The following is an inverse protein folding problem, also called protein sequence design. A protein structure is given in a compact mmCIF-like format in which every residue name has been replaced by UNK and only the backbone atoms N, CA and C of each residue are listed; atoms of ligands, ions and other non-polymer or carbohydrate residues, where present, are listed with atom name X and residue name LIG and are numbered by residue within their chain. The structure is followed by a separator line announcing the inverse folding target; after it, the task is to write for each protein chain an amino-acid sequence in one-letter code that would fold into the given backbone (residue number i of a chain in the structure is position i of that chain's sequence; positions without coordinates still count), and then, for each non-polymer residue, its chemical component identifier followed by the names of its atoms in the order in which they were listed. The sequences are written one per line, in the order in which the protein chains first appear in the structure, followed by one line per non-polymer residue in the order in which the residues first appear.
data_IF_562295736740
#
_entry.id   IF_562295736740
#
_cell.length_a   1.000
_cell.length_b   1.000
_cell.length_c   1.000
_cell.angle_alpha   90.00
_cell.angle_beta   90.00
_cell.angle_gamma   90.00
#
_symmetry.space_group_name_H-M   'P 1'
#
loop_
_entity.id
_entity.type
_entity.pdbx_description
1 polymer ?
#
# COMPACT_ATOMS: atom_id res chain seq x y z
N UNK A 1 -28.91 17.44 20.10
CA UNK A 1 -27.56 17.86 21.06
C UNK A 1 -28.39 17.72 22.08
N UNK A 2 -27.59 17.35 23.43
CA UNK A 2 -28.20 17.03 24.65
C UNK A 2 -27.29 18.00 25.71
N UNK A 3 -28.20 19.05 26.34
CA UNK A 3 -27.66 20.47 26.59
C UNK A 3 -26.96 19.77 27.78
N UNK A 4 -27.48 18.74 28.89
CA UNK A 4 -27.22 18.52 30.48
C UNK A 4 -25.35 18.00 29.93
N UNK A 5 -24.99 16.92 28.78
CA UNK A 5 -24.10 16.42 28.10
C UNK A 5 -22.87 17.23 27.92
N UNK A 6 -23.38 18.70 27.21
CA UNK A 6 -22.71 19.43 27.07
C UNK A 6 -22.18 20.30 27.73
N UNK A 7 -23.29 20.40 29.14
CA UNK A 7 -22.18 21.13 30.42
C UNK A 7 -21.54 20.26 30.69
N UNK A 8 -21.34 18.78 30.87
CA UNK A 8 -20.40 18.12 31.81
C UNK A 8 -19.04 18.02 30.51
N UNK A 9 -18.74 18.23 29.40
CA UNK A 9 -17.88 18.64 28.55
C UNK A 9 -16.76 19.90 28.58
N UNK A 10 -18.23 20.64 29.02
CA UNK A 10 -17.82 22.58 28.64
C UNK A 10 -16.79 22.23 30.37
N UNK A 11 -17.46 21.84 31.42
CA UNK A 11 -17.19 21.31 32.96
C UNK A 11 -15.64 20.63 32.65
N UNK A 12 -15.42 19.43 31.90
CA UNK A 12 -14.37 18.54 31.76
C UNK A 12 -13.51 19.48 30.92
N UNK A 13 -13.50 20.30 29.94
CA UNK A 13 -12.65 21.10 29.29
C UNK A 13 -12.08 22.00 29.97
N UNK A 14 -12.75 22.74 31.00
CA UNK A 14 -11.94 23.68 31.69
C UNK A 14 -11.21 22.82 32.75
N UNK A 15 -11.30 21.97 33.35
CA UNK A 15 -10.62 21.10 34.42
C UNK A 15 -9.22 20.57 33.77
N UNK A 16 -9.43 20.09 32.10
CA UNK A 16 -8.57 19.46 32.10
C UNK A 16 -7.03 21.08 31.32
N UNK A 17 -7.89 21.75 30.82
CA UNK A 17 -6.81 23.09 30.11
C UNK A 17 -6.22 22.28 28.70
N UNK A 18 -7.00 21.51 27.74
CA UNK A 18 -7.04 20.71 26.74
C UNK A 18 -6.20 21.67 25.43
N UNK A 19 -4.55 21.60 25.35
CA UNK A 19 -4.17 21.84 24.15
C UNK A 19 -4.78 21.74 22.66
N UNK A 20 -5.62 21.05 22.58
CA UNK A 20 -5.77 20.60 21.57
C UNK A 20 -7.09 19.82 21.91
N UNK A 21 -8.58 19.96 21.17
CA UNK A 21 -9.86 19.45 21.42
C UNK A 21 -10.19 19.48 19.72
N UNK A 22 -10.38 17.93 19.31
CA UNK A 22 -10.68 18.01 18.30
C UNK A 22 -11.92 17.06 18.12
N UNK A 23 -12.97 17.86 17.23
CA UNK A 23 -14.79 17.01 16.46
C UNK A 23 -14.14 16.12 15.74
N UNK A 24 -14.95 15.36 16.22
CA UNK A 24 -14.56 13.84 15.14
C UNK A 24 -16.02 13.50 14.55
N UNK A 25 -16.12 13.58 13.10
CA UNK A 25 -17.76 13.43 12.58
C UNK A 25 -16.94 12.82 11.30
N UNK A 26 -18.32 12.14 11.12
CA UNK A 26 -18.34 10.81 9.57
C UNK A 26 -18.68 11.91 8.37
N UNK A 27 -18.11 11.34 7.63
CA UNK A 27 -18.51 12.00 6.23
C UNK A 27 -19.23 11.73 5.64
N UNK A 28 -20.25 10.64 5.64
CA UNK A 28 -21.26 10.45 5.23
C UNK A 28 -22.36 11.49 5.89
N UNK A 29 -22.13 11.71 6.90
CA UNK A 29 -23.49 13.04 7.34
C UNK A 29 -22.96 14.27 6.62
N UNK A 30 -24.34 14.37 5.76
CA UNK A 30 -24.16 15.31 5.08
C UNK A 30 -24.36 16.92 6.01
N UNK A 31 -25.52 17.46 5.75
CA UNK A 31 -25.81 18.76 6.12
C UNK A 31 -26.28 19.10 7.74
N UNK A 32 -26.31 17.31 8.24
CA UNK A 32 -26.84 17.60 9.67
C UNK A 32 -25.40 17.83 10.42
N UNK A 33 -24.11 17.56 10.24
CA UNK A 33 -22.83 17.62 10.33
C UNK A 33 -22.25 18.78 10.91
N UNK A 34 -23.18 19.86 9.95
CA UNK A 34 -22.90 21.39 9.95
C UNK A 34 -23.64 22.02 11.13
N UNK A 35 -25.21 21.28 11.38
CA UNK A 35 -25.36 21.92 12.75
C UNK A 35 -24.84 21.40 13.55
N UNK A 36 -24.18 20.55 13.95
CA UNK A 36 -23.70 19.63 15.32
C UNK A 36 -22.74 20.30 15.26
N UNK A 37 -21.63 20.62 13.93
CA UNK A 37 -20.22 20.64 14.24
C UNK A 37 -20.60 22.15 15.02
N UNK A 38 -21.44 22.90 14.52
CA UNK A 38 -21.86 24.58 15.34
C UNK A 38 -21.93 24.76 16.39
N UNK A 39 -22.97 23.51 16.93
CA UNK A 39 -23.22 23.61 18.76
C UNK A 39 -22.06 22.86 19.14
N UNK A 40 -21.39 22.34 18.56
CA UNK A 40 -19.91 22.09 19.28
C UNK A 40 -18.72 22.81 19.13
N UNK A 41 -19.16 23.54 18.39
CA UNK A 41 -17.64 25.08 18.06
C UNK A 41 -18.45 26.12 19.29
N UNK A 42 -19.34 26.51 19.36
CA UNK A 42 -19.97 27.08 20.01
C UNK A 42 -20.09 27.15 21.18
N UNK A 43 -20.33 25.81 22.01
CA UNK A 43 -20.03 25.29 23.34
C UNK A 43 -18.35 24.88 23.58
N UNK A 44 -17.82 24.89 22.81
CA UNK A 44 -16.03 24.33 23.09
C UNK A 44 -14.87 24.91 22.41
N UNK A 45 -14.18 25.18 22.34
CA UNK A 45 -12.97 25.67 22.00
C UNK A 45 -12.36 24.70 20.72
N UNK A 46 -13.19 24.70 19.47
CA UNK A 46 -12.30 23.34 18.97
C UNK A 46 -11.16 23.75 18.52
N UNK A 47 -10.36 23.07 18.34
CA UNK A 47 -8.90 23.32 17.60
C UNK A 47 -8.61 22.82 16.60
N UNK A 48 -9.55 21.45 15.80
CA UNK A 48 -9.60 21.19 14.72
C UNK A 48 -10.90 19.90 14.73
N UNK A 49 -11.05 19.61 13.57
CA UNK A 49 -11.96 17.90 13.34
C UNK A 49 -10.56 17.11 12.48
N UNK A 50 -11.52 16.02 12.76
CA UNK A 50 -11.53 14.53 12.19
C UNK A 50 -12.66 14.13 11.29
N UNK A 51 -12.28 13.67 9.87
CA UNK A 51 -12.84 13.24 9.49
C UNK A 51 -12.83 11.82 9.45
N UNK A 52 -14.25 11.02 9.27
CA UNK A 52 -14.03 9.04 9.10
C UNK A 52 -15.22 9.07 8.49
N UNK A 53 -14.73 7.47 8.38
CA UNK A 53 -15.50 6.59 6.90
C UNK A 53 -15.36 7.49 5.64
N UNK A 54 -14.42 8.18 5.32
CA UNK A 54 -13.80 8.77 4.02
C UNK A 54 -13.48 7.75 3.00
N UNK A 55 -13.86 6.33 3.00
CA UNK A 55 -13.57 5.25 2.09
C UNK A 55 -14.46 5.07 1.79
N UNK A 56 -15.94 5.45 1.76
CA UNK A 56 -16.86 5.07 1.30
C UNK A 56 -17.42 6.15 -0.11
N UNK A 57 -18.62 6.18 -0.69
CA UNK A 57 -18.98 7.51 -1.63
C UNK A 57 -19.27 8.60 -0.81
N UNK A 58 -18.96 8.87 -0.31
CA UNK A 58 -18.78 10.86 0.49
C UNK A 58 -17.51 11.59 -0.51
N UNK A 59 -18.76 11.84 -1.13
CA UNK A 59 -18.15 13.04 -1.61
C UNK A 59 -17.77 14.18 -1.22
N UNK A 60 -17.01 14.31 -0.06
CA UNK A 60 -16.15 15.57 0.58
C UNK A 60 -17.52 16.69 1.00
N UNK A 61 -18.49 16.50 0.24
CA UNK A 61 -19.27 17.96 1.21
C UNK A 61 -19.07 17.86 2.60
N UNK A 62 -19.31 17.20 3.52
CA UNK A 62 -19.42 17.05 4.72
C UNK A 62 -17.93 18.20 5.75
N UNK A 63 -16.98 17.71 4.93
CA UNK A 63 -15.88 18.50 5.20
C UNK A 63 -15.53 20.05 4.73
N UNK A 64 -16.53 20.17 3.52
CA UNK A 64 -16.80 21.70 3.03
C UNK A 64 -17.73 22.58 4.09
N UNK A 65 -18.75 21.79 4.75
CA UNK A 65 -20.17 22.34 5.04
C UNK A 65 -19.11 22.51 6.64
N UNK A 66 -18.38 21.50 7.37
CA UNK A 66 -17.81 21.56 8.34
C UNK A 66 -16.57 22.87 8.36
N UNK A 67 -15.77 22.95 7.72
CA UNK A 67 -14.89 23.84 7.17
C UNK A 67 -15.29 25.21 7.32
N UNK A 68 -16.73 25.42 6.78
CA UNK A 68 -17.07 26.61 6.79
C UNK A 68 -18.17 27.31 8.18
N UNK A 69 -18.47 26.19 8.43
CA UNK A 69 -19.25 26.27 9.99
C UNK A 69 -18.59 26.56 11.17
N UNK A 70 -17.50 26.03 11.17
CA UNK A 70 -16.35 26.10 12.64
C UNK A 70 -15.39 26.72 12.33
N UNK A 71 -14.32 27.30 10.82
CA UNK A 71 -13.78 27.86 10.15
C UNK A 71 -12.18 26.89 10.94
N UNK A 72 -12.58 25.91 11.58
CA UNK A 72 -11.34 25.17 11.91
C UNK A 72 -10.67 24.10 11.06
N UNK A 73 -9.14 24.11 10.89
CA UNK A 73 -8.71 22.78 10.55
C UNK A 73 -8.98 21.37 10.56
N UNK A 74 -9.04 20.68 9.45
CA UNK A 74 -9.23 19.32 9.16
C UNK A 74 -7.75 18.62 9.23
N UNK A 75 -7.68 17.78 10.36
CA UNK A 75 -6.13 17.36 10.22
C UNK A 75 -6.21 16.63 9.75
N UNK A 76 -6.79 15.61 9.81
CA UNK A 76 -6.86 13.95 9.86
C UNK A 76 -8.09 13.15 8.96
N UNK A 77 -7.92 12.41 8.29
CA UNK A 77 -8.80 11.71 7.31
C UNK A 77 -8.76 10.08 7.67
N UNK A 78 -10.23 9.64 8.37
CA UNK A 78 -10.29 7.89 8.44
C UNK A 78 -10.30 7.59 7.01
N UNK A 79 -9.61 6.60 6.22
CA UNK A 79 -9.74 6.05 5.25
C UNK A 79 -10.01 4.49 5.35
N UNK A 80 -10.51 4.08 5.90
CA UNK A 80 -11.10 2.64 6.49
C UNK A 80 -11.02 2.24 8.05
N UNK A 81 -11.30 1.00 8.42
CA UNK A 81 -11.38 0.64 9.62
C UNK A 81 -10.58 0.36 10.32
N UNK A 82 -8.90 0.38 9.92
CA UNK A 82 -7.58 -0.42 10.67
C UNK A 82 -7.20 0.40 11.38
N UNK A 83 -6.40 0.06 12.08
CA UNK A 83 -5.34 1.26 13.06
C UNK A 83 -4.52 1.79 11.94
N UNK A 84 -4.18 1.36 11.12
CA UNK A 84 -3.27 2.08 10.33
C UNK A 84 -4.31 3.37 9.04
N UNK A 85 -5.49 3.27 9.04
CA UNK A 85 -5.79 3.57 8.08
C UNK A 85 -6.36 5.20 8.42
N UNK A 86 -5.60 5.63 9.24
CA UNK A 86 -5.73 7.18 9.94
C UNK A 86 -4.48 7.93 8.89
N UNK A 87 -5.65 8.86 7.99
CA UNK A 87 -4.00 9.63 6.93
C UNK A 87 -4.32 11.36 7.13
N UNK A 88 -3.14 12.01 7.25
CA UNK A 88 -3.24 13.35 7.47
C UNK A 88 -4.43 13.71 6.23
N UNK A 89 -4.96 14.93 6.78
CA UNK A 89 -5.83 15.78 5.77
C UNK A 89 -5.01 16.48 4.64
N UNK A 90 -5.09 16.12 3.21
CA UNK A 90 -4.63 16.81 2.40
C UNK A 90 -5.51 17.25 1.44
N UNK A 91 -6.42 18.80 1.76
CA UNK A 91 -7.20 19.18 0.82
C UNK A 91 -7.15 19.11 -0.72
N UNK A 92 -5.81 18.91 -1.78
CA UNK A 92 -5.63 18.80 -2.64
C UNK A 92 -6.35 17.34 -3.34
N UNK A 93 -5.51 16.17 -2.17
CA UNK A 93 -6.22 14.92 -2.77
C UNK A 93 -7.37 15.07 -2.40
N UNK A 94 -8.08 14.98 -1.54
CA UNK A 94 -9.54 14.84 -1.37
C UNK A 94 -10.76 15.66 -2.90
N UNK A 95 -10.10 17.02 -3.13
CA UNK A 95 -10.59 17.55 -4.37
C UNK A 95 -10.08 16.55 -5.81
N UNK A 96 -8.90 15.99 -5.76
CA UNK A 96 -8.69 14.71 -7.06
C UNK A 96 -9.44 14.16 -6.84
N UNK A 97 -9.79 13.44 -5.67
CA UNK A 97 -10.29 12.39 -5.25
C UNK A 97 -11.69 12.70 -5.84
N UNK A 98 -12.42 13.70 -5.46
CA UNK A 98 -13.93 14.36 -6.29
C UNK A 98 -14.12 14.30 -7.58
N UNK A 99 -12.64 14.78 -7.93
CA UNK A 99 -12.85 14.76 -9.37
C UNK A 99 -12.66 13.88 -9.93
N UNK A 100 -12.42 12.91 -9.43
CA UNK A 100 -11.96 11.44 -10.18
C UNK A 100 -10.71 11.39 -11.00
N UNK A 101 -9.66 12.48 -10.79
CA UNK A 101 -8.81 12.23 -11.24
C UNK A 101 -7.41 11.23 -10.64
N UNK A 102 -7.66 10.47 -9.71
CA UNK A 102 -6.90 9.72 -8.99
C UNK A 102 -5.83 10.39 -8.24
N UNK A 103 -5.28 9.94 -7.18
CA UNK A 103 -4.39 9.88 -6.42
C UNK A 103 -2.91 9.79 -6.67
N UNK A 104 -2.64 10.76 -7.97
CA UNK A 104 -1.05 10.47 -8.40
C UNK A 104 0.25 10.92 -7.31
N UNK A 105 -0.33 11.31 -6.52
CA UNK A 105 0.58 12.00 -5.31
C UNK A 105 0.47 11.18 -4.22
N UNK A 106 -0.28 10.37 -3.96
CA UNK A 106 -0.30 8.95 -2.93
C UNK A 106 0.34 7.94 -3.82
N UNK A 107 0.60 7.52 -4.96
CA UNK A 107 0.92 7.05 -5.82
C UNK A 107 2.53 7.09 -5.65
N UNK A 108 3.20 8.51 -6.04
CA UNK A 108 4.42 9.16 -5.85
C UNK A 108 4.80 8.87 -4.15
N UNK A 109 4.26 9.48 -2.93
CA UNK A 109 4.40 8.89 -1.51
C UNK A 109 4.92 7.48 -1.66
N UNK A 110 3.72 6.92 -2.43
CA UNK A 110 3.54 5.21 -1.59
C UNK A 110 5.05 4.62 -2.35
N UNK A 111 5.38 5.19 -3.52
CA UNK A 111 6.50 4.71 -4.16
C UNK A 111 7.87 5.55 -3.58
N UNK A 112 7.95 6.74 -2.77
CA UNK A 112 8.60 7.40 -1.68
C UNK A 112 9.29 6.55 -0.65
N UNK A 113 7.98 6.40 0.07
CA UNK A 113 8.20 5.30 1.06
C UNK A 113 8.57 4.22 1.62
N UNK A 114 8.23 3.30 0.18
CA UNK A 114 8.27 2.10 0.03
C UNK A 114 9.85 1.52 -1.24
N UNK A 115 10.01 2.43 -1.86
CA UNK A 115 11.30 2.06 -2.52
C UNK A 115 12.43 2.45 -1.32
N UNK A 116 12.68 1.39 -0.77
CA UNK A 116 14.19 1.28 -0.11
C UNK A 116 15.21 1.69 -0.85
N UNK A 117 15.72 2.61 -1.07
CA UNK A 117 16.48 3.22 -2.05
C UNK A 117 18.05 2.55 -2.39
N UNK A 118 18.34 1.99 -0.94
CA UNK A 118 19.48 0.72 -0.64
C UNK A 118 19.00 -0.64 -0.87
N UNK A 119 17.75 -1.23 -0.82
CA UNK A 119 17.36 -2.38 -1.59
C UNK A 119 17.77 -2.46 -3.06
N UNK A 120 17.31 -1.35 -3.79
CA UNK A 120 17.29 -0.61 -5.51
C UNK A 120 18.79 -0.92 -5.75
N UNK A 121 19.72 -0.34 -4.47
CA UNK A 121 20.85 -0.17 -5.21
C UNK A 121 21.74 -1.88 -4.37
N UNK A 122 21.45 -2.51 -3.42
CA UNK A 122 22.02 -3.90 -3.23
C UNK A 122 21.48 -4.81 -4.74
N UNK A 123 20.44 -4.77 -4.81
CA UNK A 123 20.14 -5.46 -6.93
C UNK A 123 21.13 -5.19 -6.86
N UNK A 124 20.84 -3.73 -7.99
CA UNK A 124 21.86 -3.26 -8.67
C UNK A 124 23.40 -4.05 -8.47
N UNK A 125 24.12 -3.91 -7.44
CA UNK A 125 24.73 -4.52 -6.56
C UNK A 125 25.48 -5.68 -6.88
N UNK A 126 24.62 -6.08 -6.51
CA UNK A 126 24.49 -7.90 -7.06
C UNK A 126 24.68 -8.29 -8.33
N UNK A 127 23.24 -7.68 -8.95
CA UNK A 127 23.01 -7.75 -10.65
C UNK A 127 24.68 -7.39 -11.13
N UNK A 128 25.24 -5.81 -10.77
CA UNK A 128 26.68 -5.95 -11.57
C UNK A 128 27.85 -6.75 -10.99
N UNK A 129 27.79 -7.19 -9.73
CA UNK A 129 28.54 -8.08 -9.59
C UNK A 129 28.60 -9.92 -9.94
N UNK A 130 27.95 -10.20 -10.89
CA UNK A 130 27.68 -11.51 -11.22
C UNK A 130 26.69 -12.49 -10.62
N UNK A 131 26.69 -12.00 -9.23
CA UNK A 131 26.00 -13.17 -8.49
C UNK A 131 24.80 -12.90 -9.00
N UNK A 132 24.36 -14.56 -9.34
CA UNK A 132 23.04 -14.40 -10.21
C UNK A 132 21.93 -14.22 -9.15
N UNK A 133 21.30 -14.02 -9.86
CA UNK A 133 19.59 -13.90 -8.89
C UNK A 133 19.06 -15.72 -8.28
N UNK A 134 19.19 -15.79 -7.04
CA UNK A 134 19.40 -16.69 -6.31
C UNK A 134 17.38 -16.92 -5.39
N UNK A 135 17.28 -18.12 -4.51
CA UNK A 135 15.98 -18.24 -4.46
C UNK A 135 15.99 -17.36 -2.90
N UNK A 136 16.80 -16.71 -2.25
CA UNK A 136 16.62 -15.95 -1.56
C UNK A 136 16.42 -14.19 -1.57
N UNK A 137 16.84 -14.27 -2.85
CA UNK A 137 16.21 -13.04 -3.72
C UNK A 137 15.21 -12.92 -3.95
N UNK A 138 14.79 -13.93 -4.81
CA UNK A 138 13.53 -14.81 -5.12
C UNK A 138 12.03 -14.31 -3.91
N UNK A 139 12.50 -15.22 -2.55
CA UNK A 139 11.73 -14.76 -1.06
C UNK A 139 11.76 -13.82 -0.84
N UNK A 140 12.71 -12.27 -1.02
CA UNK A 140 12.54 -11.26 -0.53
C UNK A 140 11.34 -10.12 -1.61
N UNK A 141 11.68 -10.79 -2.75
CA UNK A 141 10.40 -9.88 -3.94
C UNK A 141 8.82 -10.36 -3.76
N UNK A 142 9.18 -12.01 -2.98
CA UNK A 142 7.75 -12.40 -2.87
C UNK A 142 7.12 -11.88 -1.99
N UNK A 143 8.05 -11.82 -0.76
CA UNK A 143 7.79 -10.83 0.68
C UNK A 143 6.77 -9.74 -0.03
N UNK A 144 7.56 -8.96 -0.79
CA UNK A 144 7.34 -6.95 -0.91
C UNK A 144 6.34 -7.41 -1.70
N UNK A 145 5.56 -8.46 -2.76
CA UNK A 145 4.42 -8.21 -3.22
C UNK A 145 3.26 -8.49 -2.12
N UNK A 146 3.72 -9.47 -1.48
CA UNK A 146 2.92 -9.72 0.27
C UNK A 146 2.35 -8.68 0.98
N UNK A 147 3.77 -7.79 0.92
CA UNK A 147 3.30 -6.40 1.92
C UNK A 147 2.17 -5.75 0.85
N UNK A 148 2.85 -5.27 -0.34
CA UNK A 148 2.02 -4.71 -0.96
C UNK A 148 0.24 -5.10 -1.40
N UNK A 149 -0.26 -6.32 -1.07
CA UNK A 149 -1.65 -6.69 -0.85
C UNK A 149 -2.01 -7.85 -2.02
N UNK A 150 -0.31 -8.39 -2.32
CA UNK A 150 -0.62 -9.76 -3.35
C UNK A 150 -1.08 -8.64 -4.46
N UNK A 151 -0.60 -10.13 -5.49
CA UNK A 151 -0.65 -9.57 -7.38
C UNK A 151 -2.26 -8.93 -7.39
N UNK A 152 -3.04 -8.86 -6.68
CA UNK A 152 -4.67 -8.21 -6.97
C UNK A 152 -4.81 -6.97 -6.42
N UNK A 153 -3.81 -6.17 -5.62
CA UNK A 153 -3.67 -4.76 -5.08
C UNK A 153 -2.94 -4.26 -6.53
N UNK A 154 -1.64 -4.83 -7.22
CA UNK A 154 -0.92 -4.43 -8.26
C UNK A 154 -1.65 -4.26 -9.25
N UNK A 155 -2.62 -4.91 -9.56
CA UNK A 155 -3.35 -5.42 -10.87
C UNK A 155 -4.16 -4.14 -10.90
N UNK A 156 -5.13 -3.79 -9.70
CA UNK A 156 -5.73 -2.75 -9.25
C UNK A 156 -4.88 -1.31 -9.70
N UNK A 157 -3.82 -1.62 -9.46
CA UNK A 157 -2.91 -0.02 -9.75
C UNK A 157 -2.54 -0.07 -10.90
N UNK A 158 -2.98 -0.96 -12.15
CA UNK A 158 -2.39 -1.10 -13.56
C UNK A 158 -2.85 0.23 -14.02
N UNK A 159 -3.36 1.27 -14.71
CA UNK A 159 -4.17 2.06 -15.58
C UNK A 159 -4.18 0.92 -16.98
N UNK A 160 -5.63 0.90 -17.03
CA UNK A 160 -6.26 0.33 -18.12
C UNK A 160 -6.75 -1.31 -18.28
N UNK A 161 -6.65 -2.14 -16.79
CA UNK A 161 -7.37 -3.25 -16.84
C UNK A 161 -8.57 -3.53 -16.03
N UNK A 162 -9.57 -2.64 -16.28
CA UNK A 162 -10.95 -2.51 -15.56
C UNK A 162 -11.78 -3.81 -16.48
N UNK A 163 -10.83 -4.02 -17.11
CA UNK A 163 -11.60 -5.09 -17.99
C UNK A 163 -11.53 -6.69 -17.34
N UNK A 164 -10.83 -6.94 -16.51
CA UNK A 164 -10.54 -8.30 -15.47
C UNK A 164 -11.63 -8.77 -14.86
N UNK A 165 -12.59 -9.81 -15.17
CA UNK A 165 -13.53 -9.90 -14.13
C UNK A 165 -12.73 -10.37 -12.70
N UNK A 166 -14.19 -9.96 -12.09
CA UNK A 166 -13.63 -9.55 -10.27
C UNK A 166 -13.73 -11.68 -10.09
N UNK A 167 -13.79 -12.47 -10.84
CA UNK A 167 -13.74 -13.88 -9.86
C UNK A 167 -12.12 -14.52 -10.39
N UNK A 168 -11.84 -13.61 -11.40
CA UNK A 168 -10.32 -13.92 -11.15
C UNK A 168 -9.64 -13.47 -10.63
N UNK A 169 -9.80 -12.00 -10.37
CA UNK A 169 -9.34 -11.38 -9.38
C UNK A 169 -9.13 -11.85 -7.80
N UNK A 170 -10.18 -12.35 -7.22
CA UNK A 170 -10.29 -13.04 -5.95
C UNK A 170 -9.72 -14.65 -5.97
N UNK A 171 -9.35 -15.08 -7.37
CA UNK A 171 -8.38 -16.51 -7.55
C UNK A 171 -7.13 -16.07 -7.23
N UNK A 172 -6.24 -14.85 -7.55
CA UNK A 172 -4.96 -14.70 -7.36
C UNK A 172 -4.63 -14.31 -5.88
N UNK A 173 -4.49 -15.85 -5.31
CA UNK A 173 -4.68 -15.85 -4.07
C UNK A 173 -3.21 -15.92 -3.15
N UNK A 174 -3.72 -14.81 -2.20
CA UNK A 174 -2.68 -14.46 -1.40
C UNK A 174 -1.94 -15.86 -0.79
N UNK A 175 -2.89 -16.86 -0.45
CA UNK A 175 -2.77 -18.23 0.42
C UNK A 175 -1.58 -18.37 -0.80
N UNK A 176 -1.52 -18.54 -1.98
CA UNK A 176 -0.38 -19.46 -2.84
C UNK A 176 0.54 -18.20 -2.73
N UNK A 177 1.26 -17.16 -2.43
CA UNK A 177 2.38 -16.40 -2.08
C UNK A 177 2.82 -16.72 -0.87
N UNK A 178 1.98 -17.04 0.05
CA UNK A 178 2.65 -17.28 1.36
C UNK A 178 2.83 -18.36 1.54
N UNK A 179 2.50 -19.66 0.66
CA UNK A 179 2.39 -20.96 0.18
C UNK A 179 4.13 -21.28 -0.17
N UNK A 180 4.22 -19.82 -1.45
CA UNK A 180 5.52 -20.45 -2.33
C UNK A 180 6.64 -19.78 -1.01
N UNK A 181 6.48 -18.56 -0.50
CA UNK A 181 7.31 -18.18 1.28
C UNK A 181 8.00 -19.30 1.56
N UNK A 182 6.42 -20.20 2.30
CA UNK A 182 7.22 -20.93 3.04
C UNK A 182 7.91 -22.08 2.61
N UNK A 183 7.69 -22.57 1.51
CA UNK A 183 8.65 -23.34 0.92
C UNK A 183 10.24 -22.87 0.79
N UNK A 184 10.27 -21.59 -0.05
CA UNK A 184 11.37 -21.28 0.54
C UNK A 184 12.49 -20.73 1.60
N UNK A 185 11.59 -20.47 2.87
CA UNK A 185 11.78 -20.47 4.05
C UNK A 185 12.25 -21.75 4.82
N UNK A 186 11.66 -22.94 4.35
CA UNK A 186 12.03 -24.16 5.00
C UNK A 186 13.24 -25.44 4.34
N UNK A 187 13.82 -24.32 3.28
CA UNK A 187 15.32 -24.48 2.77
C UNK A 187 16.67 -23.61 3.89
N UNK A 188 17.60 -24.78 3.47
CA UNK A 188 18.60 -23.55 4.40
C UNK A 188 19.10 -22.60 3.21
N UNK A 189 20.09 -21.93 3.76
CA UNK A 189 20.80 -20.84 3.08
C UNK A 189 21.65 -20.82 1.79
N UNK A 190 22.41 -22.41 2.07
CA UNK A 190 23.30 -22.71 0.78
C UNK A 190 22.43 -23.56 0.03
N UNK A 191 21.07 -24.05 -0.18
CA UNK A 191 20.14 -24.65 -0.93
C UNK A 191 19.79 -23.01 -1.35
N UNK A 192 19.10 -22.06 -0.88
CA UNK A 192 18.90 -20.56 -1.69
C UNK A 192 19.39 -19.78 -2.05
N UNK A 193 21.13 -19.72 -1.81
CA UNK A 193 21.95 -19.78 -3.13
C UNK A 193 22.08 -20.63 -3.77
N UNK A 194 22.41 -21.75 -3.51
CA UNK A 194 22.59 -22.59 -5.17
C UNK A 194 21.70 -23.58 -4.95
N UNK A 195 20.30 -23.23 -5.93
CA UNK A 195 19.21 -23.67 -6.16
C UNK A 195 19.68 -25.27 -7.07
N UNK A 196 20.61 -25.66 -7.84
CA UNK A 196 21.02 -27.22 -8.70
C UNK A 196 21.62 -28.17 -7.26
N UNK A 197 21.33 -27.76 -6.04
CA UNK A 197 21.55 -28.69 -5.31
C UNK A 197 19.99 -29.31 -4.33
N UNK A 198 19.06 -28.87 -4.80
CA UNK A 198 17.86 -28.91 -4.51
C UNK A 198 17.34 -30.33 -5.58
N UNK A 199 17.72 -31.19 -5.04
CA UNK A 199 17.61 -33.06 -5.67
C UNK A 199 16.41 -33.55 -4.64
N UNK A 200 15.59 -34.68 -5.53
CA UNK A 200 14.79 -35.64 -4.85
C UNK A 200 14.31 -35.69 -2.99
N UNK A 201 16.20 -36.22 -2.57
CA UNK A 201 16.02 -36.07 -1.29
C UNK A 201 15.72 -34.80 -0.26
N UNK A 202 16.43 -33.60 -0.83
CA UNK A 202 15.96 -32.32 -0.26
C UNK A 202 14.48 -31.97 -0.65
N UNK A 203 14.05 -32.12 -1.87
CA UNK A 203 12.76 -32.04 -1.85
C UNK A 203 11.60 -32.72 -1.01
N UNK A 204 11.43 -33.41 -0.76
CA UNK A 204 10.70 -34.41 0.06
C UNK A 204 11.12 -33.72 1.84
N UNK A 205 12.23 -33.44 1.76
CA UNK A 205 12.64 -32.59 3.40
C UNK A 205 11.76 -31.33 3.15
N UNK A 206 11.63 -30.43 2.31
CA UNK A 206 11.48 -29.57 1.87
C UNK A 206 9.63 -29.37 1.95
N UNK A 207 9.07 -30.11 0.95
CA UNK A 207 7.75 -30.28 0.98
C UNK A 207 7.21 -30.47 2.44
N UNK A 208 8.03 -31.64 3.26
CA UNK A 208 7.50 -32.27 4.84
C UNK A 208 7.74 -30.84 5.92
N UNK A 209 8.97 -30.13 5.75
CA UNK A 209 9.35 -28.56 6.28
C UNK A 209 7.72 -27.68 6.35
N UNK A 210 7.42 -27.91 4.74
CA UNK A 210 6.23 -26.64 5.13
C UNK A 210 4.78 -26.63 4.79
N UNK A 211 5.04 -28.57 4.78
CA UNK A 211 3.18 -29.19 5.02
C UNK A 211 2.76 -28.93 3.81
N UNK A 212 3.39 -29.35 2.56
CA UNK A 212 3.17 -29.44 1.49
C UNK A 212 3.62 -30.66 0.10
N UNK A 213 2.91 -30.69 -0.73
CA UNK A 213 3.05 -32.12 -1.47
C UNK A 213 4.60 -31.77 -2.53
N UNK A 214 4.93 -32.84 -2.58
CA UNK A 214 6.34 -32.79 -3.37
C UNK A 214 5.93 -31.92 -4.82
N UNK A 215 5.11 -31.96 -5.21
CA UNK A 215 4.65 -31.51 -6.62
C UNK A 215 4.34 -30.16 -6.48
N UNK A 216 4.48 -29.21 -5.98
CA UNK A 216 4.13 -27.68 -5.22
C UNK A 216 5.57 -27.06 -5.47
N UNK A 217 6.35 -27.92 -4.75
CA UNK A 217 7.91 -27.62 -4.24
C UNK A 217 7.94 -27.53 -5.69
N UNK A 218 7.94 -28.86 -6.63
CA UNK A 218 8.11 -28.12 -8.11
C UNK A 218 8.13 -27.48 -8.59
N UNK A 219 7.16 -26.93 -8.82
CA UNK A 219 6.31 -25.86 -9.59
C UNK A 219 7.31 -24.91 -8.91
N UNK A 220 7.08 -24.62 -7.70
CA UNK A 220 7.75 -23.00 -7.20
C UNK A 220 9.39 -23.17 -7.63
N UNK A 221 9.60 -24.18 -7.68
CA UNK A 221 11.77 -23.99 -8.47
C UNK A 221 11.10 -23.84 -9.96
N UNK A 222 10.57 -24.62 -10.39
CA UNK A 222 10.30 -23.98 -11.97
C UNK A 222 10.09 -22.77 -12.19
N UNK A 223 9.13 -21.82 -11.28
CA UNK A 223 8.54 -20.57 -11.64
C UNK A 223 10.08 -19.91 -11.34
N UNK A 224 10.65 -20.04 -10.35
CA UNK A 224 11.92 -19.78 -9.95
C UNK A 224 13.17 -19.71 -10.99
N UNK A 225 13.34 -21.05 -12.30
CA UNK A 225 14.29 -20.92 -13.22
C UNK A 225 13.52 -20.13 -13.81
N UNK A 226 12.28 -19.90 -13.77
CA UNK A 226 11.61 -19.19 -15.20
C UNK A 226 12.02 -17.51 -14.97
N UNK A 227 12.01 -17.21 -13.88
CA UNK A 227 12.36 -15.50 -13.57
C UNK A 227 13.64 -15.69 -13.21
N UNK A 228 14.31 -16.53 -13.24
CA UNK A 228 15.97 -16.25 -13.29
C UNK A 228 16.41 -16.38 -14.62
N UNK A 229 15.88 -17.50 -15.73
CA UNK A 229 16.02 -17.33 -17.37
C UNK A 229 15.95 -15.77 -17.86
N UNK A 230 14.62 -14.86 -16.88
CA UNK A 230 14.54 -13.46 -17.60
C UNK A 230 15.02 -12.83 -16.93
N UNK A 231 15.35 -12.66 -15.96
CA UNK A 231 16.70 -12.01 -15.14
C UNK A 231 17.79 -11.56 -15.99
N UNK A 232 18.33 -13.15 -16.51
CA UNK A 232 19.79 -13.41 -17.12
C UNK A 232 19.39 -12.26 -18.28
N UNK A 233 18.31 -12.54 -19.02
CA UNK A 233 18.09 -12.09 -20.27
C UNK A 233 17.66 -10.22 -20.08
N UNK A 234 17.42 -9.81 -18.91
CA UNK A 234 17.70 -8.46 -18.74
C UNK A 234 19.02 -7.70 -18.14
N UNK A 235 19.92 -8.81 -18.07
CA UNK A 235 21.21 -8.46 -17.53
C UNK A 235 22.41 -8.38 -18.64
N UNK A 236 21.70 -8.46 -19.64
CA UNK A 236 22.97 -8.87 -20.63
C UNK A 236 22.97 -7.70 -22.05
N UNK A 237 22.05 -7.13 -22.45
CA UNK A 237 21.87 -6.05 -23.28
C UNK A 237 20.72 -4.91 -23.43
N UNK A 238 19.61 -5.03 -23.09
CA UNK A 238 18.50 -4.28 -23.36
C UNK A 238 18.10 -3.42 -22.35
N UNK A 239 18.43 -3.46 -21.00
CA UNK A 239 18.01 -2.47 -20.03
C UNK A 239 19.28 -1.01 -20.54
N UNK A 240 20.30 -1.39 -21.31
CA UNK A 240 21.70 -0.07 -21.77
C UNK A 240 20.76 0.41 -22.71
N UNK A 241 19.83 -0.49 -23.82
CA UNK A 241 19.56 0.03 -25.03
C UNK A 241 17.81 0.79 -24.68
N UNK A 242 17.06 0.14 -23.57
CA UNK A 242 16.16 0.70 -22.88
C UNK A 242 16.22 1.97 -22.55
N UNK A 243 17.39 2.20 -21.77
CA UNK A 243 18.09 3.49 -21.33
C UNK A 243 18.34 4.76 -21.77
N UNK A 244 18.74 3.88 -22.87
CA UNK A 244 19.25 4.62 -24.12
C UNK A 244 17.88 5.36 -25.17
N UNK A 245 17.30 4.55 -25.42
CA UNK A 245 15.74 4.74 -25.43
C UNK A 245 15.03 5.65 -25.27
N UNK A 246 14.75 5.66 -23.90
CA UNK A 246 13.93 6.89 -23.49
C UNK A 246 15.05 8.07 -22.85
N UNK A 247 16.31 8.31 -22.54
CA UNK A 247 16.80 9.37 -22.84
C UNK A 247 16.86 9.99 -24.57
N UNK A 248 16.68 9.49 -25.15
CA UNK A 248 16.63 9.87 -26.23
C UNK A 248 15.07 10.94 -26.79
N UNK A 249 14.13 9.57 -26.57
CA UNK A 249 12.83 10.05 -25.80
C UNK A 249 12.63 11.27 -25.39
N UNK A 250 13.35 11.33 -24.31
CA UNK A 250 13.51 12.74 -22.94
C UNK A 250 13.80 14.21 -23.90
N UNK A 251 14.77 13.40 -24.88
CA UNK A 251 15.82 14.65 -25.64
C UNK A 251 14.44 15.12 -26.65
N UNK A 252 14.14 15.16 -27.14
CA UNK A 252 13.09 15.00 -28.41
C UNK A 252 11.80 16.15 -28.03
N UNK A 253 11.47 15.96 -26.75
CA UNK A 253 10.27 16.61 -26.10
C UNK A 253 11.05 17.78 -25.78
N UNK A 254 12.16 17.76 -25.58
CA UNK A 254 12.56 19.44 -24.97
C UNK A 254 12.95 20.60 -26.32
N UNK A 255 12.41 20.21 -28.06
CA UNK A 255 12.09 21.07 -28.77
C UNK A 255 10.61 21.49 -29.34
#
# INVERSE_FOLDING_TARGET
IDDEMMGEIKALHAAINPIETLFVVDSMTGQDAAITAKAFNDALPLTGVVLTKADGDARGGAALSIRHVTGKPIKFIGVGEKTDALEPFYPDRIASRILGMGDMLSLIEEIEQKVDKEKAERLVKKIQKGQGFNLEDFREQLQEMQRMGGVGSMLEKLPGMNAVPSEMKAQINDKMLARQIAVISSMTMQERRYPDLIKGNRKKRIAAGCGQELHDVNRMLKQFLMMQKMMKKFKAGNIANMVRGIKNNVRGMKR
#
